data_IF_795001924909
#
_entry.id   IF_795001924909
#
_cell.length_a   1.000
_cell.length_b   1.000
_cell.length_c   1.000
_cell.angle_alpha   90.00
_cell.angle_beta   90.00
_cell.angle_gamma   90.00
#
_symmetry.space_group_name_H-M   'P 1'
#
loop_
_entity.id
_entity.type
_entity.pdbx_description
1 polymer ?
#
# COMPACT_ATOMS: atom_id res chain seq x y z
N UNK A 1 -10.66 3.98 27.07
CA UNK A 1 -9.85 3.63 25.82
C UNK A 1 -8.01 4.13 26.18
N UNK A 2 -7.59 3.12 25.50
CA UNK A 2 -6.15 3.78 25.16
C UNK A 2 -5.51 3.72 23.82
N UNK A 3 -4.42 4.88 23.95
CA UNK A 3 -3.92 5.15 22.59
C UNK A 3 -2.72 4.85 22.59
N UNK A 4 -1.82 3.43 22.22
CA UNK A 4 -0.64 2.76 22.36
C UNK A 4 0.30 3.34 20.89
N UNK A 5 1.39 4.55 20.97
CA UNK A 5 1.96 4.54 20.20
C UNK A 5 3.51 4.34 20.35
N UNK A 6 4.13 3.38 19.49
CA UNK A 6 5.52 3.34 18.90
C UNK A 6 6.06 4.89 18.34
N UNK A 7 7.03 5.87 19.01
CA UNK A 7 7.22 6.82 18.32
C UNK A 7 8.31 6.69 17.50
N UNK A 8 8.87 5.91 17.07
CA UNK A 8 9.70 5.29 16.27
C UNK A 8 9.64 5.32 14.90
N UNK A 9 10.66 5.29 13.86
CA UNK A 9 10.10 5.55 12.66
C UNK A 9 9.44 6.80 12.10
N UNK A 10 9.62 7.62 12.24
CA UNK A 10 8.94 9.18 11.91
C UNK A 10 7.62 9.85 12.10
N UNK A 11 7.00 8.83 12.92
CA UNK A 11 5.69 9.23 13.86
C UNK A 11 6.36 10.75 14.52
N UNK A 12 5.45 11.69 14.24
CA UNK A 12 5.01 12.75 14.88
C UNK A 12 3.88 12.68 15.75
N UNK A 13 3.89 14.02 17.18
CA UNK A 13 2.66 14.39 17.89
C UNK A 13 2.48 15.40 18.21
N UNK A 14 1.62 15.94 17.75
CA UNK A 14 0.71 16.99 18.53
C UNK A 14 0.25 17.16 20.00
N UNK A 15 0.12 18.08 20.46
CA UNK A 15 -0.38 17.96 21.53
C UNK A 15 -1.36 19.72 22.14
N UNK A 16 -2.85 19.67 22.25
CA UNK A 16 -3.25 20.69 22.60
C UNK A 16 -4.36 20.71 23.50
N UNK A 17 -4.52 20.88 24.89
CA UNK A 17 -5.77 20.63 25.94
C UNK A 17 -5.60 18.98 26.11
N UNK A 18 -6.80 18.68 25.79
CA UNK A 18 -7.11 17.26 26.03
C UNK A 18 -6.69 16.76 24.53
N UNK A 19 -6.64 17.33 23.25
CA UNK A 19 -6.68 16.59 22.44
C UNK A 19 -4.92 16.11 22.02
N UNK A 20 -4.58 14.98 21.74
CA UNK A 20 -3.75 14.64 20.95
C UNK A 20 -3.82 14.01 19.40
N UNK A 21 -2.92 14.19 18.94
CA UNK A 21 -2.40 13.64 17.36
C UNK A 21 -1.44 13.12 17.31
N UNK A 22 -1.22 12.06 16.59
CA UNK A 22 -0.14 11.26 16.43
C UNK A 22 -0.46 11.17 14.87
N UNK A 23 0.71 11.14 14.03
CA UNK A 23 0.45 11.31 12.38
C UNK A 23 2.04 10.84 11.82
N UNK A 24 1.97 10.32 10.78
CA UNK A 24 2.98 10.04 9.63
C UNK A 24 2.87 10.02 8.54
N UNK A 25 3.96 10.68 7.65
CA UNK A 25 3.67 10.61 6.17
C UNK A 25 4.08 11.81 5.71
N UNK A 26 4.35 12.05 4.29
CA UNK A 26 4.84 13.34 3.93
C UNK A 26 3.92 14.58 3.75
N UNK A 27 2.72 13.55 3.22
CA UNK A 27 1.35 14.77 2.98
C UNK A 27 0.92 15.66 4.11
N UNK A 28 0.95 14.79 5.25
CA UNK A 28 0.32 15.86 6.44
C UNK A 28 1.24 17.04 7.33
N UNK A 29 2.38 17.24 7.13
CA UNK A 29 3.75 18.29 7.07
C UNK A 29 2.79 19.33 6.29
N UNK A 30 3.07 19.35 5.32
CA UNK A 30 2.42 20.57 4.37
C UNK A 30 0.82 20.72 4.90
N UNK A 31 -0.28 19.83 5.06
CA UNK A 31 -1.38 20.05 5.52
C UNK A 31 -1.63 20.36 6.62
N UNK A 32 -0.66 20.42 7.74
CA UNK A 32 -1.19 20.62 9.27
C UNK A 32 -2.01 21.30 9.82
N UNK A 33 -1.49 22.58 9.13
CA UNK A 33 -2.58 23.77 9.26
C UNK A 33 -4.01 23.39 9.07
N UNK A 34 -4.35 22.96 8.46
CA UNK A 34 -5.78 22.67 7.55
C UNK A 34 -6.40 21.42 8.34
N UNK A 35 -5.20 20.37 9.44
CA UNK A 35 -5.66 19.11 9.75
C UNK A 35 -5.97 19.41 11.31
N UNK A 36 -5.17 20.40 12.05
CA UNK A 36 -6.06 21.46 13.02
C UNK A 36 -6.86 22.62 13.12
N UNK A 37 -7.28 22.87 12.02
CA UNK A 37 -8.23 23.89 11.85
C UNK A 37 -9.33 22.76 11.68
N UNK A 38 -9.35 21.50 11.31
CA UNK A 38 -10.55 20.99 10.55
C UNK A 38 -10.89 19.94 12.35
N UNK A 39 -9.90 19.86 12.92
CA UNK A 39 -10.11 19.39 14.20
C UNK A 39 -10.59 20.44 15.30
N UNK A 40 -10.11 21.36 15.36
CA UNK A 40 -11.45 22.58 16.21
C UNK A 40 -12.58 22.64 16.09
N UNK A 41 -13.17 21.81 14.47
CA UNK A 41 -14.63 21.90 14.39
C UNK A 41 -15.16 20.83 15.32
N UNK A 42 -14.90 19.91 15.77
CA UNK A 42 -14.81 18.61 17.24
C UNK A 42 -15.40 18.97 17.57
N UNK A 43 -15.11 20.46 18.27
CA UNK A 43 -15.65 21.00 19.98
C UNK A 43 -17.34 21.13 19.57
N UNK A 44 -18.01 21.26 19.17
CA UNK A 44 -19.38 21.60 18.61
C UNK A 44 -20.34 20.66 18.96
N UNK A 45 -19.48 19.05 18.96
CA UNK A 45 -20.28 17.90 19.14
C UNK A 45 -19.91 16.84 20.37
N UNK A 46 -21.15 16.47 20.87
CA UNK A 46 -21.14 15.75 22.26
C UNK A 46 -20.71 14.29 21.86
N UNK A 47 -20.40 13.59 20.93
CA UNK A 47 -20.15 12.44 20.64
C UNK A 47 -19.37 12.51 19.08
N UNK A 48 -18.82 11.66 18.73
CA UNK A 48 -18.48 11.22 17.47
C UNK A 48 -19.66 10.85 16.30
N UNK A 49 -20.11 10.18 17.01
CA UNK A 49 -21.99 9.28 16.11
C UNK A 49 -21.94 10.47 15.22
N UNK A 50 -22.26 11.56 16.33
CA UNK A 50 -22.90 13.06 15.49
C UNK A 50 -21.98 13.34 14.20
N UNK A 51 -21.31 13.31 13.93
CA UNK A 51 -20.34 13.49 12.77
C UNK A 51 -20.48 13.14 11.62
N UNK A 52 -21.38 13.95 10.19
CA UNK A 52 -21.54 12.95 9.48
C UNK A 52 -20.22 12.61 8.66
N UNK A 53 -20.36 11.15 8.12
CA UNK A 53 -19.48 10.29 7.12
C UNK A 53 -18.82 11.32 6.34
N UNK A 54 -20.09 12.28 5.19
CA UNK A 54 -19.28 13.26 4.13
C UNK A 54 -18.34 14.28 4.71
N UNK A 55 -18.55 14.55 6.05
CA UNK A 55 -18.06 15.69 6.30
C UNK A 55 -16.92 14.86 6.86
N UNK A 56 -15.83 13.68 7.08
CA UNK A 56 -15.17 13.30 7.17
C UNK A 56 -14.47 12.95 6.13
N UNK A 57 -14.80 12.54 5.18
CA UNK A 57 -14.55 12.02 4.00
C UNK A 57 -13.77 12.96 3.08
N UNK A 58 -14.95 14.44 3.49
CA UNK A 58 -14.92 15.59 2.55
C UNK A 58 -13.00 15.93 2.99
N UNK A 59 -12.91 15.85 4.26
CA UNK A 59 -11.43 16.50 4.90
C UNK A 59 -10.56 15.31 4.77
N UNK A 60 -11.03 14.18 4.62
CA UNK A 60 -9.68 13.16 4.25
C UNK A 60 -9.25 13.10 2.54
N UNK A 61 -9.99 13.50 1.74
CA UNK A 61 -9.95 13.83 0.36
C UNK A 61 -9.50 14.71 -0.42
N UNK A 62 -9.14 15.75 0.92
CA UNK A 62 -8.10 16.91 0.36
C UNK A 62 -6.50 16.23 1.03
N UNK A 63 -6.01 15.42 1.53
CA UNK A 63 -4.73 15.09 1.80
C UNK A 63 -4.50 14.09 0.62
N UNK A 64 -3.41 14.52 0.27
CA UNK A 64 -2.35 13.75 -0.49
C UNK A 64 -1.48 13.46 -0.21
N UNK A 65 -0.81 11.71 -1.05
CA UNK A 65 0.14 11.22 -0.81
C UNK A 65 0.13 10.18 0.43
N UNK A 66 1.02 9.67 1.04
CA UNK A 66 0.92 8.20 1.76
C UNK A 66 0.89 8.82 3.73
N UNK A 67 -0.13 8.60 4.46
CA UNK A 67 -0.34 9.34 6.03
C UNK A 67 -1.32 7.96 6.56
N UNK A 68 -0.53 7.94 7.78
CA UNK A 68 -1.59 7.91 8.97
C UNK A 68 -1.89 9.02 10.07
N UNK A 69 -2.97 9.01 10.31
CA UNK A 69 -3.58 9.88 11.30
C UNK A 69 -4.14 8.87 12.58
N UNK A 70 -3.68 9.51 13.92
CA UNK A 70 -5.03 9.18 15.36
C UNK A 70 -4.72 10.32 16.06
N UNK A 71 -6.24 10.54 16.03
CA UNK A 71 -6.39 12.25 16.86
C UNK A 71 -7.37 11.32 18.23
N UNK A 72 -6.79 11.53 19.18
CA UNK A 72 -7.38 11.76 20.38
C UNK A 72 -8.49 12.51 21.10
N UNK A 73 -9.04 12.49 21.43
CA UNK A 73 -10.28 14.14 22.02
C UNK A 73 -10.73 13.66 22.88
N UNK A 74 -11.70 14.56 23.88
CA UNK A 74 -12.76 14.30 24.80
C UNK A 74 -13.68 13.27 24.34
N UNK A 75 -14.08 13.45 23.04
CA UNK A 75 -15.34 12.88 22.37
C UNK A 75 -15.01 11.48 21.82
N UNK A 76 -14.03 11.07 21.91
CA UNK A 76 -13.49 9.68 21.80
C UNK A 76 -11.94 9.58 20.52
N UNK A 77 -11.58 9.07 19.87
CA UNK A 77 -10.56 8.57 18.50
C UNK A 77 -11.31 8.57 17.56
N UNK A 78 -10.53 9.29 16.35
CA UNK A 78 -10.78 8.90 15.23
C UNK A 78 -9.21 8.54 14.71
N UNK A 79 -9.29 7.43 13.86
CA UNK A 79 -8.28 6.70 13.24
C UNK A 79 -8.25 6.78 11.68
N UNK A 80 -7.04 7.33 11.02
CA UNK A 80 -7.30 7.47 9.32
C UNK A 80 -6.04 6.74 8.67
N UNK A 81 -6.23 5.96 7.60
CA UNK A 81 -5.13 5.36 6.64
C UNK A 81 -5.52 6.09 5.13
N UNK A 82 -4.37 5.89 4.83
CA UNK A 82 -4.56 6.42 3.48
C UNK A 82 -5.41 5.93 1.94
N UNK A 83 -5.01 6.13 1.26
CA UNK A 83 -5.84 5.52 -0.10
C UNK A 83 -5.32 3.96 -0.14
N UNK A 84 -4.24 3.08 0.07
CA UNK A 84 -3.77 2.48 0.17
C UNK A 84 -3.39 1.81 1.54
N UNK A 85 -3.51 1.95 2.58
CA UNK A 85 -2.85 1.99 3.91
C UNK A 85 -1.74 1.69 3.77
N UNK A 86 -0.67 2.36 3.40
CA UNK A 86 0.93 2.39 3.67
C UNK A 86 1.25 2.73 4.65
N UNK A 87 0.84 3.41 6.17
CA UNK A 87 1.35 3.15 7.08
C UNK A 87 0.11 2.68 7.80
N UNK A 88 0.28 1.52 8.35
CA UNK A 88 -1.06 0.46 8.53
C UNK A 88 -1.34 1.73 10.20
N UNK A 89 -2.55 1.49 10.63
CA UNK A 89 -2.79 1.35 12.31
C UNK A 89 -3.90 0.03 12.36
N UNK A 90 -4.15 -0.30 13.78
CA UNK A 90 -4.75 -1.19 14.62
C UNK A 90 -5.51 -0.73 16.06
N UNK A 91 -6.16 -1.71 15.75
CA UNK A 91 -7.46 -1.28 17.01
C UNK A 91 -7.61 -2.58 17.53
N UNK A 92 -7.60 -2.78 18.67
CA UNK A 92 -7.94 -4.20 19.71
C UNK A 92 -8.96 -4.03 20.54
N UNK A 93 -10.06 -5.15 20.26
CA UNK A 93 -11.18 -4.90 21.29
C UNK A 93 -11.35 -5.58 22.80
N UNK A 94 -10.59 -5.45 23.79
CA UNK A 94 -10.47 -6.55 24.90
C UNK A 94 -11.24 -6.27 26.66
N UNK A 95 -12.51 -7.38 26.42
CA UNK A 95 -13.37 -7.15 27.49
C UNK A 95 -14.05 -5.68 27.34
N UNK A 96 -13.46 -4.97 28.15
CA UNK A 96 -14.05 -3.70 28.33
C UNK A 96 -13.44 -2.55 27.99
N UNK A 97 -12.03 -3.12 27.20
CA UNK A 97 -11.48 -1.69 26.94
C UNK A 97 -11.13 -1.96 25.43
N UNK A 98 -11.08 -0.74 24.29
CA UNK A 98 -10.48 -0.23 23.63
C UNK A 98 -9.44 0.12 23.06
N UNK A 99 -8.39 -0.69 22.83
CA UNK A 99 -7.06 -0.17 22.13
C UNK A 99 -6.86 0.06 20.47
N UNK A 100 -5.82 1.55 20.79
CA UNK A 100 -5.60 1.63 19.25
C UNK A 100 -4.41 2.48 19.45
N UNK A 101 -3.60 1.90 17.79
CA UNK A 101 -2.26 2.18 17.95
C UNK A 101 -1.58 2.03 16.57
N UNK A 102 -0.66 1.90 16.90
CA UNK A 102 0.43 2.54 15.10
C UNK A 102 1.00 0.83 14.72
N UNK A 103 1.13 0.25 15.82
CA UNK A 103 2.41 -0.85 15.79
C UNK A 103 1.54 -2.33 16.65
N UNK A 104 1.33 -3.68 15.76
CA UNK A 104 0.33 -4.20 16.14
C UNK A 104 1.23 -4.86 17.20
N UNK A 105 2.76 -5.13 16.70
CA UNK A 105 3.59 -5.70 17.87
C UNK A 105 3.49 -5.58 18.96
N UNK A 106 3.20 -3.99 19.53
CA UNK A 106 3.19 -3.32 20.77
C UNK A 106 1.85 -3.42 21.19
N UNK A 107 0.70 -3.62 20.60
CA UNK A 107 -0.50 -3.90 21.52
C UNK A 107 -0.42 -5.07 21.31
N UNK A 108 0.06 -6.48 20.71
CA UNK A 108 -0.59 -7.84 21.17
C UNK A 108 0.49 -7.96 22.69
N UNK A 109 1.98 -7.38 22.51
CA UNK A 109 3.16 -7.66 23.72
C UNK A 109 2.20 -7.21 25.22
N UNK A 110 2.01 -5.99 25.22
CA UNK A 110 1.22 -5.26 26.08
C UNK A 110 0.43 -6.10 26.61
N UNK A 111 -0.70 -6.65 25.82
CA UNK A 111 -1.55 -7.53 25.89
C UNK A 111 -2.31 -8.67 25.39
N UNK A 112 -0.62 -9.60 25.71
CA UNK A 112 -0.65 -10.97 25.38
C UNK A 112 -1.99 -11.75 26.03
N UNK A 113 -1.78 -11.59 27.46
CA UNK A 113 -2.20 -12.48 28.36
C UNK A 113 -3.75 -12.53 28.27
N UNK A 114 -4.25 -11.29 27.35
CA UNK A 114 -5.96 -11.13 26.77
C UNK A 114 -6.08 -12.07 25.31
N UNK A 115 -4.95 -11.97 24.16
CA UNK A 115 -4.85 -12.48 22.75
C UNK A 115 -4.38 -13.74 22.87
N UNK A 116 -4.97 -14.44 23.99
CA UNK A 116 -4.52 -15.74 23.76
C UNK A 116 -5.31 -16.64 22.88
N UNK A 117 -6.02 -16.84 22.30
CA UNK A 117 -6.63 -17.28 20.98
C UNK A 117 -6.23 -17.10 20.01
N UNK A 118 -4.92 -17.80 18.90
CA UNK A 118 -4.52 -17.79 17.65
C UNK A 118 -6.01 -17.71 16.95
N UNK A 119 -5.80 -17.11 15.65
CA UNK A 119 -6.95 -16.62 14.90
C UNK A 119 -6.44 -18.02 13.52
N UNK A 120 -6.88 -19.49 13.59
CA UNK A 120 -6.57 -20.80 12.66
C UNK A 120 -7.00 -20.01 11.64
N UNK A 121 -7.85 -19.49 10.78
CA UNK A 121 -8.61 -19.52 9.75
C UNK A 121 -7.42 -18.13 9.08
N UNK A 122 -6.85 -16.98 10.08
CA UNK A 122 -6.19 -16.46 9.62
C UNK A 122 -4.46 -16.82 9.41
N UNK A 123 -4.05 -18.10 10.01
CA UNK A 123 -3.03 -18.42 9.97
C UNK A 123 -2.85 -19.60 8.60
N UNK A 124 -4.24 -20.27 8.02
CA UNK A 124 -4.89 -20.94 7.11
C UNK A 124 -4.40 -19.82 5.65
N UNK A 125 -5.38 -18.79 5.70
CA UNK A 125 -4.65 -17.28 5.17
C UNK A 125 -3.46 -17.14 4.74
N UNK A 126 -2.80 -16.73 5.53
CA UNK A 126 -1.47 -16.82 5.47
C UNK A 126 -0.34 -17.58 5.21
N UNK A 127 -0.79 -19.34 5.36
CA UNK A 127 -0.13 -19.81 4.60
C UNK A 127 -0.22 -20.13 3.47
N UNK A 128 -1.59 -19.91 2.51
CA UNK A 128 -1.77 -20.09 1.45
C UNK A 128 -1.79 -18.47 0.75
N UNK A 129 -1.29 -17.41 0.89
CA UNK A 129 -1.20 -16.05 0.39
C UNK A 129 0.05 -15.48 0.74
N UNK A 130 0.46 -15.48 2.08
CA UNK A 130 1.53 -14.89 2.97
C UNK A 130 0.50 -13.59 3.48
N UNK A 131 -0.74 -13.08 3.37
CA UNK A 131 -1.65 -12.43 4.39
C UNK A 131 -3.15 -12.86 4.86
N UNK A 132 -2.99 -11.82 5.86
CA UNK A 132 -4.48 -12.49 6.02
C UNK A 132 -5.96 -11.39 5.27
N UNK A 133 -7.26 -12.42 5.42
CA UNK A 133 -8.18 -11.52 4.49
C UNK A 133 -9.18 -10.56 5.40
N UNK A 134 -9.27 -9.30 4.41
CA UNK A 134 -10.15 -8.55 5.57
C UNK A 134 -9.29 -7.23 6.43
N UNK A 135 -9.62 -6.83 7.61
CA UNK A 135 -8.97 -6.56 8.90
C UNK A 135 -8.38 -7.54 10.13
N UNK A 136 -8.52 -8.50 9.56
CA UNK A 136 -8.10 -9.87 10.35
C UNK A 136 -7.07 -9.38 10.50
N UNK A 137 -6.31 -10.35 11.88
CA UNK A 137 -4.15 -10.27 12.33
C UNK A 137 -4.58 -11.72 12.66
N UNK A 138 -3.58 -12.59 12.66
CA UNK A 138 -3.17 -14.09 13.29
C UNK A 138 -3.90 -13.60 14.72
N UNK A 139 -4.20 -12.79 15.70
CA UNK A 139 -4.89 -13.11 16.60
C UNK A 139 -6.47 -12.84 16.49
N UNK A 140 -7.28 -13.23 17.31
CA UNK A 140 -8.21 -12.78 17.55
C UNK A 140 -8.41 -11.47 18.09
N UNK A 141 -9.34 -10.28 18.26
CA UNK A 141 -9.72 -9.07 18.93
C UNK A 141 -8.64 -8.31 18.07
N UNK A 142 -7.64 -8.61 17.56
CA UNK A 142 -6.37 -7.32 16.99
C UNK A 142 -7.05 -7.47 15.80
N UNK A 143 -7.03 -6.16 15.29
CA UNK A 143 -7.72 -5.95 13.78
C UNK A 143 -6.58 -4.92 13.20
N UNK A 144 -6.96 -5.09 11.76
CA UNK A 144 -5.82 -3.45 11.22
C UNK A 144 -6.85 -3.37 10.47
N UNK A 145 -6.82 -1.81 9.87
CA UNK A 145 -7.77 -0.83 9.25
C UNK A 145 -7.14 -1.31 7.82
N UNK A 146 -8.24 -1.12 7.10
CA UNK A 146 -7.70 -1.46 5.11
C UNK A 146 -7.71 -0.20 4.99
N UNK A 147 -7.16 -0.66 3.34
CA UNK A 147 -7.08 1.22 2.35
C UNK A 147 -8.21 1.87 2.02
N UNK A 148 -8.14 3.22 2.51
CA UNK A 148 -9.14 4.01 2.50
C UNK A 148 -10.04 4.21 3.65
N UNK A 149 -10.13 3.31 4.52
CA UNK A 149 -10.37 3.28 5.61
C UNK A 149 -10.28 4.47 6.79
N UNK A 150 -11.30 4.75 7.60
CA UNK A 150 -11.26 5.34 8.91
C UNK A 150 -12.37 4.38 10.02
N UNK A 151 -11.66 4.98 11.44
CA UNK A 151 -12.89 4.44 12.57
C UNK A 151 -12.89 5.70 13.12
N UNK A 152 -14.12 5.71 13.96
CA UNK A 152 -14.54 6.53 14.76
C UNK A 152 -14.85 5.25 15.89
N UNK A 153 -13.89 5.97 17.07
CA UNK A 153 -13.92 5.10 18.31
C UNK A 153 -13.92 6.00 19.34
N UNK A 154 -15.38 5.47 20.12
CA UNK A 154 -15.94 6.21 21.63
C UNK A 154 -15.99 4.92 22.69
N UNK A 155 -16.37 5.20 23.77
CA UNK A 155 -16.07 4.05 24.83
C UNK A 155 -16.65 2.69 24.67
N UNK A 156 -17.75 2.61 23.69
CA UNK A 156 -18.59 1.46 23.86
C UNK A 156 -18.59 1.02 22.25
N UNK A 157 -17.90 1.72 21.64
CA UNK A 157 -18.16 1.14 20.22
C UNK A 157 -16.99 1.79 19.09
N UNK A 158 -16.54 0.57 18.06
CA UNK A 158 -15.45 1.02 16.94
C UNK A 158 -16.70 0.75 15.53
N UNK A 159 -16.94 2.01 15.10
CA UNK A 159 -17.20 2.38 13.67
C UNK A 159 -16.17 2.97 12.61
N UNK A 160 -16.61 1.84 11.97
CA UNK A 160 -15.41 1.73 10.57
C UNK A 160 -16.18 2.29 9.07
N UNK A 161 -15.72 2.89 8.68
CA UNK A 161 -16.22 3.60 7.48
C UNK A 161 -15.11 3.38 6.53
N UNK A 162 -14.88 4.02 5.11
CA UNK A 162 -14.42 3.77 4.01
C UNK A 162 -14.97 5.20 3.54
N UNK A 163 -13.55 6.11 2.90
CA UNK A 163 -13.73 7.43 2.21
C UNK A 163 -13.16 6.78 0.59
N UNK A 164 -12.70 6.01 0.74
CA UNK A 164 -11.92 5.53 -0.90
C UNK A 164 -11.92 4.21 -1.25
N UNK A 165 -12.40 3.37 -2.13
CA UNK A 165 -12.17 2.14 -3.00
C UNK A 165 -11.70 2.14 -4.30
N UNK A 166 -10.71 1.65 -4.68
CA UNK A 166 -10.39 1.89 -6.39
C UNK A 166 -11.54 0.61 -7.03
N UNK A 167 -11.80 1.58 -7.87
CA UNK A 167 -12.61 0.72 -8.25
C UNK A 167 -13.05 1.10 -9.91
N UNK A 168 -12.02 0.09 -10.77
CA UNK A 168 -11.70 0.57 -12.56
C UNK A 168 -13.20 0.37 -13.22
N UNK A 169 -14.01 -0.62 -12.61
CA UNK A 169 -15.34 0.12 -13.40
C UNK A 169 -15.90 1.14 -13.77
N UNK A 170 -15.63 1.82 -12.87
CA UNK A 170 -16.75 3.05 -12.16
C UNK A 170 -16.75 4.36 -13.29
N UNK A 171 -15.87 4.18 -14.52
CA UNK A 171 -16.00 5.35 -15.37
C UNK A 171 -15.68 4.76 -16.74
N UNK A 172 -16.41 3.63 -17.33
CA UNK A 172 -16.16 3.06 -18.53
C UNK A 172 -16.48 3.55 -19.77
N UNK A 173 -16.87 5.36 -19.86
CA UNK A 173 -17.19 5.91 -20.92
C UNK A 173 -16.26 7.59 -21.04
N UNK A 174 -15.54 7.23 -20.16
CA UNK A 174 -14.49 8.32 -20.36
C UNK A 174 -14.14 8.35 -21.55
N UNK A 175 -14.36 9.24 -22.45
CA UNK A 175 -13.90 9.43 -23.61
C UNK A 175 -12.56 9.56 -23.63
N UNK A 176 -11.88 8.58 -24.20
CA UNK A 176 -10.21 8.53 -24.68
C UNK A 176 -9.52 9.43 -25.16
N UNK A 177 -10.53 10.79 -25.36
CA UNK A 177 -9.95 12.01 -25.98
C UNK A 177 -8.46 12.16 -25.31
N UNK A 178 -7.45 12.53 -25.98
CA UNK A 178 -6.12 12.98 -25.52
C UNK A 178 -5.68 11.62 -24.39
N UNK A 179 -6.02 10.65 -23.82
CA UNK A 179 -5.46 9.72 -23.26
C UNK A 179 -4.06 9.71 -22.79
N UNK A 180 -3.32 10.40 -23.41
CA UNK A 180 -1.58 10.22 -23.73
C UNK A 180 -1.57 11.49 -22.74
N UNK A 181 -2.12 12.73 -23.35
CA UNK A 181 -2.23 13.60 -22.67
C UNK A 181 -2.75 13.22 -20.77
N UNK A 182 -3.50 12.85 -20.75
CA UNK A 182 -3.98 12.30 -19.59
C UNK A 182 -3.17 11.42 -18.75
N UNK A 183 -2.44 10.15 -19.48
CA UNK A 183 -1.63 9.58 -18.66
C UNK A 183 0.05 10.29 -18.27
N UNK A 184 0.26 11.27 -19.21
CA UNK A 184 1.56 12.01 -19.23
C UNK A 184 1.24 12.91 -17.68
N UNK A 185 0.40 13.23 -17.58
CA UNK A 185 -0.10 14.24 -16.14
C UNK A 185 -0.09 13.47 -15.61
N UNK A 186 -0.72 11.84 -15.37
CA UNK A 186 -0.90 11.14 -14.01
C UNK A 186 0.32 10.72 -13.59
N UNK A 187 1.34 10.80 -14.28
CA UNK A 187 2.91 10.52 -13.77
C UNK A 187 3.61 11.86 -13.07
N UNK A 188 3.59 13.03 -14.03
CA UNK A 188 4.38 13.70 -14.31
C UNK A 188 3.90 14.88 -13.01
N UNK A 189 2.57 15.06 -12.67
CA UNK A 189 2.20 15.54 -11.37
C UNK A 189 2.92 14.86 -9.70
N UNK A 190 2.65 14.23 -9.96
CA UNK A 190 3.31 13.51 -8.36
C UNK A 190 5.03 13.34 -8.52
N UNK A 191 5.29 13.28 -9.84
CA UNK A 191 6.79 13.27 -9.64
C UNK A 191 7.19 15.05 -9.52
N UNK A 192 6.53 16.07 -10.24
CA UNK A 192 6.77 17.50 -9.58
C UNK A 192 6.70 16.98 -8.21
N UNK A 193 5.55 16.81 -7.81
CA UNK A 193 5.55 17.17 -6.10
C UNK A 193 6.45 16.69 -5.43
N UNK A 194 6.62 15.31 -6.07
CA UNK A 194 7.60 14.68 -5.27
C UNK A 194 9.30 15.63 -5.26
N UNK A 195 9.83 15.94 -6.22
CA UNK A 195 11.07 16.70 -6.64
C UNK A 195 10.79 18.01 -5.64
N UNK A 196 9.55 18.89 -6.08
CA UNK A 196 9.42 20.04 -4.63
C UNK A 196 9.66 19.83 -3.74
N UNK A 197 9.32 18.15 -3.00
CA UNK A 197 8.95 18.03 -1.74
C UNK A 197 10.70 17.61 -1.17
N UNK A 198 11.38 16.84 -2.05
CA UNK A 198 12.80 16.60 -2.10
C UNK A 198 13.84 18.05 -1.45
N UNK A 199 13.40 18.78 -2.09
CA UNK A 199 14.69 20.24 -2.35
C UNK A 199 15.76 19.87 -2.87
N UNK A 200 16.81 20.03 -1.75
CA UNK A 200 17.94 19.35 -2.21
C UNK A 200 18.91 17.89 -1.73
N UNK A 201 17.83 17.34 -1.27
CA UNK A 201 17.65 16.13 -0.86
C UNK A 201 18.03 14.99 -2.05
N UNK A 202 18.89 13.68 -2.23
CA UNK A 202 18.77 12.98 -2.56
C UNK A 202 18.05 12.12 -2.87
N UNK A 203 17.69 11.88 -4.39
CA UNK A 203 16.25 10.80 -4.51
C UNK A 203 16.95 9.19 -5.02
N UNK A 204 16.65 8.49 -4.54
CA UNK A 204 17.54 7.46 -4.68
C UNK A 204 16.46 6.30 -4.98
N UNK A 205 16.49 5.70 -6.35
CA UNK A 205 15.41 4.50 -7.08
C UNK A 205 16.58 3.31 -7.11
N UNK A 206 15.22 2.09 -6.62
CA UNK A 206 15.68 1.17 -6.84
C UNK A 206 15.25 0.26 -8.48
N UNK A 207 16.41 0.45 -9.10
CA UNK A 207 15.94 0.08 -10.52
C UNK A 207 16.34 -1.03 -11.04
N UNK A 208 15.19 -1.42 -11.40
CA UNK A 208 14.84 -3.25 -12.37
C UNK A 208 14.98 -2.99 -13.61
N UNK A 209 14.86 -4.05 -14.39
CA UNK A 209 14.74 -4.41 -16.15
C UNK A 209 13.36 -4.16 -16.09
N UNK A 210 12.41 -3.51 -14.86
CA UNK A 210 10.95 -3.86 -15.07
C UNK A 210 10.21 -2.69 -15.94
N UNK A 211 9.45 -1.95 -16.39
CA UNK A 211 8.64 -0.74 -17.17
C UNK A 211 9.16 0.18 -15.81
N UNK A 212 8.13 0.07 -15.03
CA UNK A 212 7.84 0.69 -14.00
C UNK A 212 9.01 1.68 -13.26
N UNK A 213 10.01 1.13 -12.54
CA UNK A 213 11.30 1.81 -12.15
C UNK A 213 11.76 2.77 -13.42
N UNK A 214 11.48 2.05 -14.44
CA UNK A 214 11.89 2.84 -15.59
C UNK A 214 11.10 4.35 -16.04
N UNK A 215 9.89 4.37 -15.74
CA UNK A 215 9.25 5.13 -15.90
C UNK A 215 9.07 6.00 -14.53
N UNK A 216 9.45 5.78 -13.40
CA UNK A 216 9.93 6.87 -12.77
C UNK A 216 10.93 7.23 -12.78
N UNK A 217 12.17 6.78 -13.40
CA UNK A 217 13.52 7.30 -13.21
C UNK A 217 13.59 8.15 -15.00
N UNK A 218 13.14 7.63 -15.29
CA UNK A 218 12.51 8.65 -16.73
C UNK A 218 12.24 10.16 -15.93
N UNK A 219 10.51 10.04 -15.97
CA UNK A 219 10.27 11.15 -15.56
C UNK A 219 10.52 12.18 -14.74
N UNK A 220 11.57 11.62 -13.46
CA UNK A 220 12.23 12.46 -12.44
C UNK A 220 13.49 13.18 -13.28
N UNK A 221 14.13 12.39 -14.37
CA UNK A 221 14.95 12.99 -15.49
C UNK A 221 14.85 14.28 -16.11
N UNK A 222 13.50 13.43 -16.94
CA UNK A 222 12.67 14.74 -17.77
C UNK A 222 12.13 16.24 -17.11
N UNK A 223 11.77 16.28 -15.71
CA UNK A 223 11.50 17.33 -14.93
C UNK A 223 12.71 18.01 -14.45
N UNK A 224 13.97 17.30 -14.48
CA UNK A 224 15.24 18.15 -13.94
C UNK A 224 15.56 17.78 -12.85
N UNK A 225 15.11 17.01 -12.20
CA UNK A 225 15.66 16.47 -10.68
C UNK A 225 17.12 16.41 -10.98
N UNK A 226 17.83 16.89 -9.66
CA UNK A 226 19.26 17.00 -9.73
C UNK A 226 20.06 16.05 -9.26
N UNK A 227 19.54 15.53 -8.08
CA UNK A 227 20.35 14.46 -7.53
C UNK A 227 19.74 12.60 -7.65
N UNK A 228 19.54 12.84 -8.24
CA UNK A 228 19.33 11.34 -8.77
C UNK A 228 20.20 10.17 -8.64
N UNK A 229 20.15 8.96 -8.13
CA UNK A 229 21.12 7.79 -7.94
C UNK A 229 20.24 6.64 -7.94
N UNK A 230 20.65 6.04 -8.85
CA UNK A 230 19.93 4.22 -9.28
C UNK A 230 20.65 2.89 -8.18
N UNK A 231 20.08 2.64 -7.95
CA UNK A 231 20.62 1.09 -7.46
C UNK A 231 20.11 -0.19 -7.90
N UNK A 232 21.08 -1.42 -7.93
CA UNK A 232 20.19 -2.59 -8.47
C UNK A 232 21.08 -3.29 -7.70
N UNK A 233 20.43 -4.71 -7.00
CA UNK A 233 21.07 -6.12 -6.34
C UNK A 233 21.10 -7.20 -7.46
N UNK A 234 22.46 -8.54 -6.23
CA UNK A 234 22.17 -9.07 -7.16
C UNK A 234 23.45 -9.94 -7.35
N UNK A 235 23.51 -10.70 -8.57
CA UNK A 235 24.86 -11.00 -9.48
C UNK A 235 24.29 -9.60 -10.19
N UNK A 236 25.82 -8.81 -10.45
CA UNK A 236 26.34 -8.25 -11.57
C UNK A 236 25.82 -8.56 -13.24
N UNK A 237 26.26 -10.07 -13.24
CA UNK A 237 26.46 -10.21 -14.49
C UNK A 237 24.82 -10.95 -14.96
N UNK A 238 23.76 -10.57 -13.79
CA UNK A 238 22.50 -10.92 -13.86
C UNK A 238 21.40 -9.88 -15.19
N UNK A 239 20.70 -10.47 -15.89
CA UNK A 239 20.01 -9.91 -16.71
C UNK A 239 19.74 -8.64 -16.22
N UNK A 240 18.27 -8.28 -15.40
CA UNK A 240 18.36 -7.12 -14.59
C UNK A 240 19.12 -6.06 -14.10
N UNK A 241 20.51 -6.69 -13.71
CA UNK A 241 21.75 -5.58 -13.24
C UNK A 241 22.31 -5.33 -14.81
N UNK A 242 22.26 -5.88 -15.47
CA UNK A 242 22.85 -5.09 -16.92
C UNK A 242 21.98 -3.82 -17.29
N UNK A 243 20.67 -4.85 -17.64
CA UNK A 243 19.82 -3.44 -18.11
C UNK A 243 19.61 -2.21 -16.88
N UNK A 244 19.45 -2.63 -15.73
CA UNK A 244 19.74 -1.51 -14.86
C UNK A 244 20.41 -0.56 -15.51
N UNK A 245 21.67 -0.80 -14.95
CA UNK A 245 22.73 -0.16 -15.57
C UNK A 245 22.70 0.27 -17.03
N UNK A 246 22.54 -0.41 -17.79
CA UNK A 246 22.49 0.54 -19.31
C UNK A 246 21.36 1.60 -19.49
N UNK A 247 20.49 1.94 -18.72
CA UNK A 247 18.83 2.52 -18.57
C UNK A 247 19.40 3.69 -17.45
N UNK A 248 20.32 3.53 -16.30
CA UNK A 248 21.50 4.96 -15.99
C UNK A 248 22.00 5.19 -16.59
N UNK A 249 22.97 4.43 -17.24
CA UNK A 249 24.18 5.22 -18.27
C UNK A 249 23.27 5.43 -19.42
N UNK A 250 22.42 5.44 -19.49
CA UNK A 250 21.81 6.36 -20.63
C UNK A 250 20.87 7.45 -20.59
N UNK A 251 20.25 7.58 -19.11
CA UNK A 251 19.81 8.45 -18.86
C UNK A 251 21.00 9.43 -17.71
N UNK A 252 22.12 9.24 -18.02
CA UNK A 252 23.28 9.94 -17.31
C UNK A 252 23.13 9.92 -15.72
N UNK A 253 22.62 8.95 -15.11
CA UNK A 253 22.26 8.81 -13.85
C UNK A 253 23.30 7.79 -12.81
N UNK A 254 23.82 8.29 -11.58
CA UNK A 254 24.92 7.64 -11.01
C UNK A 254 24.09 6.14 -10.75
N UNK A 255 24.70 4.83 -10.68
CA UNK A 255 24.38 3.44 -10.74
C UNK A 255 25.01 2.67 -9.89
N UNK A 256 24.52 2.35 -8.57
CA UNK A 256 24.88 1.60 -7.90
C UNK A 256 24.90 0.03 -7.63
N UNK A 257 25.34 -0.92 -7.51
CA UNK A 257 25.63 -2.28 -8.00
C UNK A 257 25.82 -2.45 -5.78
N UNK A 258 24.43 -3.46 -5.60
CA UNK A 258 24.60 -4.02 -4.13
C UNK A 258 24.96 -5.53 -4.20
N UNK A 259 25.98 -6.12 -4.01
CA UNK A 259 26.33 -7.50 -4.13
C UNK A 259 25.43 -8.69 -3.40
N UNK A 260 24.92 -9.23 -3.57
CA UNK A 260 24.20 -10.32 -2.50
C UNK A 260 25.23 -11.34 -2.27
N UNK A 261 25.71 -11.35 -1.31
CA UNK A 261 26.78 -12.81 -0.93
C UNK A 261 25.95 -13.50 -0.29
N UNK A 262 26.12 -14.51 -0.13
CA UNK A 262 25.21 -15.76 0.51
C UNK A 262 26.20 -15.73 2.14
N UNK A 263 27.36 -15.31 2.13
CA UNK A 263 28.09 -14.68 3.74
C UNK A 263 27.40 -13.18 4.02
N UNK A 264 27.52 -12.37 3.61
CA UNK A 264 26.61 -11.44 4.06
C UNK A 264 25.15 -10.98 4.18
N UNK A 265 24.73 -12.13 3.45
CA UNK A 265 23.09 -11.55 3.74
C UNK A 265 22.76 -13.05 5.01
N UNK A 266 23.27 -13.99 5.17
CA UNK A 266 23.58 -15.14 6.13
C UNK A 266 23.79 -14.43 7.90
N UNK A 267 24.75 -13.70 7.76
CA UNK A 267 25.14 -12.98 8.82
C UNK A 267 24.14 -12.06 9.23
N UNK A 268 23.53 -10.63 8.24
CA UNK A 268 22.49 -10.11 8.76
C UNK A 268 21.28 -10.82 8.88
N UNK A 269 20.77 -11.66 8.51
CA UNK A 269 20.08 -12.35 8.85
C UNK A 269 19.86 -13.26 10.22
N UNK A 270 20.74 -13.28 10.73
CA UNK A 270 21.57 -13.88 11.86
C UNK A 270 21.44 -12.90 13.04
N UNK A 271 21.31 -11.41 12.85
CA UNK A 271 22.20 -10.45 13.41
C UNK A 271 20.85 -10.06 14.51
N UNK A 272 21.58 -9.02 15.43
CA UNK A 272 20.12 -8.53 16.41
C UNK A 272 19.41 -7.72 15.69
N UNK A 273 20.39 -7.11 14.98
CA UNK A 273 19.64 -5.55 13.98
C UNK A 273 17.93 -6.66 12.85
N UNK A 274 18.81 -7.54 12.80
CA UNK A 274 17.52 -8.00 11.79
C UNK A 274 16.31 -8.54 12.70
N UNK A 275 16.46 -9.09 14.02
CA UNK A 275 15.71 -9.73 14.70
C UNK A 275 14.84 -7.90 14.98
N UNK A 276 15.62 -7.50 15.36
CA UNK A 276 14.66 -5.90 15.67
C UNK A 276 14.00 -5.50 14.57
N UNK A 277 14.18 -5.67 13.60
CA UNK A 277 13.43 -5.50 12.16
C UNK A 277 12.27 -6.21 12.03
N UNK A 278 12.31 -7.74 12.63
CA UNK A 278 11.43 -8.48 12.42
C UNK A 278 10.25 -8.53 13.15
N UNK A 279 10.83 -8.04 15.03
CA UNK A 279 9.90 -7.65 15.48
C UNK A 279 9.16 -6.28 15.53
N UNK A 280 9.82 -5.59 15.52
CA UNK A 280 9.31 -3.69 15.74
C UNK A 280 8.30 -3.45 14.31
N UNK A 281 8.78 -4.31 13.11
CA UNK A 281 7.86 -3.83 12.20
C UNK A 281 6.71 -4.77 11.71
N UNK A 282 6.65 -6.01 12.17
CA UNK A 282 5.65 -7.01 12.14
C UNK A 282 4.16 -6.78 12.20
N UNK A 283 3.61 -6.79 11.05
CA UNK A 283 2.21 -6.37 10.98
C UNK A 283 0.92 -7.39 11.74
N UNK A 284 1.57 -8.52 11.74
CA UNK A 284 0.96 -9.79 12.27
C UNK A 284 -0.46 -10.24 11.56
N UNK A 285 -0.73 -9.52 10.14
CA UNK A 285 -1.41 -9.45 8.93
C UNK A 285 -0.80 -9.75 7.69
N UNK A 286 0.03 -9.96 7.24
CA UNK A 286 0.86 -10.26 6.43
C UNK A 286 2.47 -10.55 6.50
N UNK A 287 2.94 -11.40 5.89
CA UNK A 287 4.52 -11.51 6.24
C UNK A 287 5.34 -10.65 6.31
N UNK A 288 6.58 -10.77 6.87
CA UNK A 288 7.39 -9.53 6.85
C UNK A 288 8.18 -9.69 5.40
N UNK A 289 8.30 -8.36 4.62
CA UNK A 289 9.03 -7.78 3.45
C UNK A 289 10.59 -7.75 3.98
N UNK A 290 11.11 -9.20 3.20
CA UNK A 290 12.76 -9.14 3.58
C UNK A 290 13.32 -8.51 2.46
N UNK A 291 13.11 -8.25 1.05
CA UNK A 291 14.05 -8.15 -0.41
C UNK A 291 14.53 -6.75 -0.03
N UNK A 292 14.95 -6.07 0.58
CA UNK A 292 15.24 -4.72 0.54
C UNK A 292 15.93 -4.48 1.49
N UNK A 293 15.98 -5.14 3.29
CA UNK A 293 16.11 -4.59 4.08
C UNK A 293 17.57 -4.57 4.70
N UNK A 294 18.21 -5.70 3.73
CA UNK A 294 19.91 -6.10 3.58
C UNK A 294 20.29 -4.82 2.69
N UNK A 295 19.44 -4.87 1.38
CA UNK A 295 20.31 -3.80 0.51
C UNK A 295 20.20 -2.27 1.32
N UNK A 296 19.22 -1.74 1.72
CA UNK A 296 19.44 -0.63 2.21
C UNK A 296 20.45 -0.79 3.52
N UNK A 297 20.79 -1.39 4.31
CA UNK A 297 21.70 -1.83 5.14
C UNK A 297 23.31 -1.28 4.54
N UNK A 298 23.49 -2.39 3.33
CA UNK A 298 24.49 -2.35 2.82
C UNK A 298 24.86 -0.89 2.24
N UNK A 299 23.68 -0.22 1.21
CA UNK A 299 24.01 1.24 1.47
C UNK A 299 24.38 2.03 2.06
N UNK A 300 23.76 2.20 3.38
CA UNK A 300 23.84 3.18 3.97
C UNK A 300 25.43 3.13 4.71
N UNK A 301 25.76 1.90 4.80
CA UNK A 301 26.90 0.95 6.09
C UNK A 301 27.72 1.16 5.37
N UNK A 302 28.22 1.60 3.78
CA UNK A 302 28.99 1.68 2.90
C UNK A 302 29.05 3.42 2.60
N UNK A 303 28.11 3.94 3.07
CA UNK A 303 28.05 5.60 2.86
C UNK A 303 27.85 5.70 0.70
N UNK A 304 27.13 4.81 0.65
CA UNK A 304 27.06 4.95 -0.76
C UNK A 304 25.67 5.78 -0.99
N UNK A 305 24.65 6.20 -0.48
CA UNK A 305 23.83 6.93 -0.32
C UNK A 305 23.27 7.78 1.27
N UNK A 306 23.12 9.15 1.09
CA UNK A 306 22.63 9.76 2.12
C UNK A 306 22.07 9.87 3.21
N UNK A 307 21.86 9.61 4.78
CA UNK A 307 21.08 9.15 5.39
C UNK A 307 19.88 10.38 5.76
N UNK A 308 19.92 10.95 4.79
CA UNK A 308 18.65 11.78 4.72
C UNK A 308 17.68 11.50 3.06
N UNK A 309 18.34 10.58 2.02
CA UNK A 309 17.66 10.45 0.83
C UNK A 309 16.51 9.97 1.12
N UNK A 310 15.81 10.26 -0.01
CA UNK A 310 13.95 9.92 -0.19
C UNK A 310 14.41 8.45 -1.44
N UNK A 311 13.89 7.30 -0.56
CA UNK A 311 13.72 5.74 -1.87
C UNK A 311 12.28 6.60 -2.14
N UNK A 312 12.42 5.97 -3.68
CA UNK A 312 11.45 6.17 -4.79
C UNK A 312 11.23 5.00 -5.25
N UNK A 313 9.98 4.07 -5.03
CA UNK A 313 9.59 3.22 -6.06
C UNK A 313 8.84 2.89 -6.79
N UNK A 314 9.08 1.97 -8.32
CA UNK A 314 7.78 1.74 -9.20
C UNK A 314 6.86 0.90 -8.57
N UNK A 315 6.95 0.80 -7.68
CA UNK A 315 5.63 -0.12 -7.35
C UNK A 315 4.23 -0.18 -7.66
N UNK A 316 3.39 -1.08 -8.44
CA UNK A 316 1.97 -1.31 -9.00
C UNK A 316 2.18 -0.97 -9.76
N UNK A 317 3.10 -0.16 -10.83
CA UNK A 317 2.57 0.39 -12.03
C UNK A 317 1.91 -1.29 -12.94
N UNK A 318 2.76 -2.25 -12.78
CA UNK A 318 1.98 -3.41 -13.30
C UNK A 318 0.54 -3.74 -13.06
N UNK A 319 0.14 -3.66 -11.40
CA UNK A 319 -1.18 -4.22 -11.24
C UNK A 319 -2.18 -3.23 -11.95
N UNK A 320 -1.52 -1.69 -11.56
CA UNK A 320 -2.67 -0.40 -12.16
C UNK A 320 -3.30 -0.90 -13.56
N UNK A 321 -2.31 -1.06 -14.20
CA UNK A 321 -1.63 -1.02 -15.81
C UNK A 321 -2.30 -2.58 -16.29
N UNK A 322 -2.98 -3.39 -15.29
CA UNK A 322 -3.63 -4.54 -15.78
C UNK A 322 -2.62 -5.63 -16.48
N UNK A 323 -1.30 -5.34 -15.99
CA UNK A 323 -0.49 -6.96 -15.85
C UNK A 323 -1.07 -8.20 -14.78
N UNK A 324 -1.96 -7.40 -14.22
CA UNK A 324 -2.85 -8.66 -13.51
C UNK A 324 -4.34 -9.08 -13.60
N UNK A 325 -4.53 -8.47 -15.04
CA UNK A 325 -5.72 -8.73 -14.89
C UNK A 325 -5.75 -10.44 -15.38
N UNK A 326 -7.46 -10.84 -14.99
CA UNK A 326 -7.54 -12.69 -14.89
C UNK A 326 -7.20 -12.84 -16.51
N UNK A 327 -6.88 -13.78 -16.80
CA UNK A 327 -6.91 -14.32 -17.92
C UNK A 327 -8.22 -14.44 -19.33
N UNK A 328 -9.14 -15.08 -18.07
CA UNK A 328 -10.37 -15.42 -18.39
C UNK A 328 -11.08 -14.14 -18.68
N UNK A 329 -10.67 -12.98 -18.83
CA UNK A 329 -11.36 -11.65 -18.68
C UNK A 329 -10.97 -11.31 -20.34
N UNK A 330 -10.12 -11.73 -21.12
CA UNK A 330 -9.30 -11.48 -22.43
C UNK A 330 -10.44 -11.86 -23.46
N UNK A 331 -11.82 -12.96 -23.19
CA UNK A 331 -12.50 -13.40 -23.78
C UNK A 331 -13.60 -13.23 -23.99
N UNK A 332 -14.30 -11.73 -24.72
CA UNK A 332 -15.61 -11.28 -24.69
C UNK A 332 -16.94 -12.00 -24.65
N UNK A 333 -16.35 -12.94 -25.35
CA UNK A 333 -17.53 -14.15 -26.04
C UNK A 333 -18.46 -15.14 -24.24
N UNK A 334 -18.29 -14.79 -23.79
CA UNK A 334 -18.78 -15.34 -22.15
C UNK A 334 -20.23 -15.13 -22.41
N UNK A 335 -20.97 -16.09 -23.21
CA UNK A 335 -22.11 -15.95 -23.09
C UNK A 335 -22.80 -16.74 -21.36
N UNK A 336 -22.23 -17.37 -20.42
CA UNK A 336 -22.33 -17.35 -19.44
C UNK A 336 -21.51 -16.87 -18.40
N UNK A 337 -22.09 -15.61 -17.52
CA UNK A 337 -21.90 -15.01 -16.61
C UNK A 337 -21.14 -16.13 -15.10
N UNK A 338 -22.54 -17.32 -15.48
CA UNK A 338 -21.94 -17.61 -13.81
C UNK A 338 -20.74 -18.70 -14.12
N UNK A 339 -20.72 -19.30 -15.27
CA UNK A 339 -19.67 -19.92 -15.56
C UNK A 339 -18.14 -19.04 -16.07
N UNK A 340 -18.19 -17.72 -16.33
CA UNK A 340 -17.31 -16.61 -15.94
C UNK A 340 -16.79 -16.47 -14.96
N UNK A 341 -17.74 -16.02 -13.29
CA UNK A 341 -17.46 -16.16 -12.15
C UNK A 341 -16.71 -17.38 -11.86
N UNK A 342 -16.81 -18.33 -11.63
CA UNK A 342 -16.50 -19.54 -11.46
C UNK A 342 -14.94 -19.46 -12.01
N UNK A 343 -14.89 -19.47 -13.10
CA UNK A 343 -13.77 -19.52 -13.59
C UNK A 343 -12.79 -18.62 -13.19
N UNK A 344 -13.59 -16.97 -13.18
CA UNK A 344 -12.38 -16.11 -12.21
C UNK A 344 -12.14 -16.38 -11.13
N UNK A 345 -12.87 -16.87 -10.30
CA UNK A 345 -12.63 -17.08 -9.06
C UNK A 345 -11.25 -18.42 -8.75
N UNK A 346 -11.72 -18.97 -9.63
CA UNK A 346 -10.62 -20.42 -10.05
C UNK A 346 -8.76 -19.88 -10.21
N UNK A 347 -9.06 -18.89 -11.32
CA UNK A 347 -7.97 -18.40 -11.79
C UNK A 347 -7.54 -17.38 -10.79
N UNK A 348 -7.80 -16.27 -9.42
CA UNK A 348 -7.75 -15.63 -8.79
C UNK A 348 -7.00 -16.26 -7.50
N UNK A 349 -7.82 -17.72 -7.05
CA UNK A 349 -7.01 -18.70 -6.22
C UNK A 349 -6.23 -18.90 -6.46
N UNK A 350 -5.52 -19.31 -7.91
CA UNK A 350 -4.43 -20.12 -8.27
C UNK A 350 -3.29 -19.03 -8.41
N UNK A 351 -3.80 -17.82 -8.76
CA UNK A 351 -2.60 -17.23 -9.23
C UNK A 351 -2.19 -16.09 -7.08
N UNK A 352 -3.11 -16.16 -6.08
CA UNK A 352 -3.17 -15.26 -4.87
C UNK A 352 -2.96 -16.81 -3.70
N UNK A 353 -3.30 -17.44 -4.07
CA UNK A 353 -3.71 -18.24 -2.72
C UNK A 353 -3.15 -19.72 -2.83
N UNK A 354 -1.89 -19.77 -3.90
CA UNK A 354 -1.14 -21.52 -3.85
C UNK A 354 0.35 -21.14 -3.75
N UNK A 355 0.38 -20.18 -2.30
CA UNK A 355 1.58 -20.23 -1.97
C UNK A 355 2.19 -21.63 -1.38
N UNK A 356 1.37 -22.21 -0.32
CA UNK A 356 1.72 -23.60 -0.20
C UNK A 356 0.23 -24.47 -0.80
N UNK A 357 0.58 -24.96 -1.74
CA UNK A 357 -0.46 -25.41 -2.59
C UNK A 357 -1.14 -26.71 -2.35
N UNK A 358 -0.55 -27.23 -1.63
CA UNK A 358 -1.39 -28.65 -0.82
C UNK A 358 -2.33 -28.05 0.37
N UNK A 359 -2.74 -27.10 0.73
CA UNK A 359 -3.61 -26.58 1.22
C UNK A 359 -4.87 -26.08 0.23
N UNK A 360 -4.97 -26.16 -1.11
CA UNK A 360 -5.89 -25.53 -1.96
C UNK A 360 -6.68 -26.82 -2.43
N UNK A 361 -8.09 -26.94 -1.64
CA UNK A 361 -8.83 -27.72 -1.80
C UNK A 361 -10.18 -27.19 -2.06
N UNK A 362 -11.40 -27.99 -2.01
CA UNK A 362 -12.75 -27.41 -2.05
C UNK A 362 -13.36 -26.80 -1.17
N UNK A 363 -13.15 -27.17 0.58
CA UNK A 363 -13.39 -26.49 1.63
C UNK A 363 -12.24 -25.63 1.47
N UNK A 364 -10.89 -25.14 1.78
CA UNK A 364 -10.58 -24.37 1.61
C UNK A 364 -10.91 -23.01 0.58
N UNK A 365 -11.36 -23.08 -0.35
CA UNK A 365 -11.37 -22.60 -1.65
C UNK A 365 -12.85 -21.84 -1.65
N UNK A 366 -13.53 -22.50 -0.91
CA UNK A 366 -15.17 -21.93 -0.46
C UNK A 366 -14.67 -21.31 0.39
N UNK A 367 -14.04 -21.10 1.62
CA UNK A 367 -13.65 -20.47 2.86
C UNK A 367 -12.73 -19.48 2.36
N UNK A 368 -12.26 -19.13 1.38
CA UNK A 368 -11.19 -18.00 0.90
C UNK A 368 -12.51 -17.31 -0.21
N UNK A 369 -13.39 -17.81 -0.81
CA UNK A 369 -14.36 -17.25 -1.67
C UNK A 369 -15.53 -16.11 -0.94
N UNK A 370 -16.18 -17.19 -0.05
CA UNK A 370 -16.86 -16.36 1.33
C UNK A 370 -17.03 -15.29 1.89
N UNK A 371 -15.23 -15.45 2.38
CA UNK A 371 -14.41 -14.03 3.19
C UNK A 371 -13.75 -13.08 2.16
N UNK A 372 -13.77 -13.52 1.13
CA UNK A 372 -13.29 -12.21 -0.04
C UNK A 372 -14.40 -11.75 -0.56
N UNK A 373 -15.63 -12.63 -0.82
CA UNK A 373 -16.84 -12.07 -1.12
C UNK A 373 -17.41 -10.45 -0.01
N UNK A 374 -17.53 -10.96 1.41
CA UNK A 374 -17.81 -10.21 2.77
C UNK A 374 -17.00 -8.89 2.31
N UNK A 375 -15.71 -8.85 2.56
CA UNK A 375 -14.95 -8.19 2.18
C UNK A 375 -15.54 -6.77 0.76
N UNK A 376 -15.95 -7.41 -0.06
CA UNK A 376 -16.64 -6.76 -1.38
C UNK A 376 -18.09 -5.98 -1.28
N UNK A 377 -18.67 -7.14 -0.30
CA UNK A 377 -20.19 -6.61 0.53
C UNK A 377 -19.99 -5.53 1.04
N UNK A 378 -19.34 -5.24 2.08
CA UNK A 378 -19.09 -3.99 2.97
C UNK A 378 -18.46 -3.05 2.27
N UNK A 379 -18.00 -2.66 1.46
CA UNK A 379 -17.68 -2.24 0.85
C UNK A 379 -19.23 -1.32 -1.09
N UNK A 380 -20.20 -2.04 -0.46
CA UNK A 380 -21.49 -2.07 -1.50
C UNK A 380 -20.78 -2.53 -2.99
N UNK A 381 -19.92 -3.48 -2.66
CA UNK A 381 -19.53 -3.93 -4.20
C UNK A 381 -20.26 -5.30 -4.01
N UNK A 382 -21.06 -6.01 -5.21
CA UNK A 382 -21.39 -7.23 -5.49
C UNK A 382 -20.62 -7.75 -6.78
N UNK A 383 -21.13 -9.33 -7.15
CA UNK A 383 -20.80 -9.53 -8.39
C UNK A 383 -22.18 -9.14 -9.14
N UNK A 384 -22.92 -8.37 -8.90
CA UNK A 384 -24.12 -8.14 -9.90
C UNK A 384 -22.99 -7.45 -11.30
N UNK A 385 -22.45 -6.84 -10.95
CA UNK A 385 -22.01 -6.21 -11.96
C UNK A 385 -22.28 -6.78 -13.40
N UNK A 386 -22.09 -6.08 -14.54
CA UNK A 386 -21.68 -6.23 -16.32
C UNK A 386 -20.76 -7.13 -16.19
N UNK A 387 -20.65 -7.96 -17.49
CA UNK A 387 -20.09 -8.86 -17.44
C UNK A 387 -18.31 -8.37 -17.79
N UNK A 388 -18.25 -7.20 -18.61
CA UNK A 388 -17.22 -6.21 -18.84
C UNK A 388 -17.26 -5.56 -17.50
N UNK A 389 -17.64 -5.20 -16.49
CA UNK A 389 -16.85 -4.92 -15.58
C UNK A 389 -16.68 -5.70 -14.43
N UNK A 390 -16.92 -6.84 -14.97
CA UNK A 390 -16.53 -7.96 -13.85
C UNK A 390 -15.12 -8.29 -13.14
N UNK A 391 -14.10 -7.74 -14.22
CA UNK A 391 -12.59 -8.08 -13.74
C UNK A 391 -12.24 -7.10 -13.04
N UNK A 392 -12.38 -5.99 -12.68
CA UNK A 392 -12.51 -4.74 -11.85
C UNK A 392 -12.85 -4.92 -10.48
N UNK A 393 -13.89 -6.24 -10.41
CA UNK A 393 -14.08 -6.77 -8.84
C UNK A 393 -12.51 -7.22 -8.55
N UNK A 394 -12.63 -8.21 -9.40
CA UNK A 394 -10.85 -8.87 -8.79
C UNK A 394 -9.76 -7.94 -8.66
N UNK A 395 -9.89 -6.85 -9.83
CA UNK A 395 -8.48 -6.39 -9.33
C UNK A 395 -9.15 -5.12 -8.04
N UNK A 396 -10.23 -4.99 -7.59
CA UNK A 396 -10.47 -4.33 -6.51
C UNK A 396 -10.09 -5.09 -5.01
N UNK A 397 -10.12 -6.59 -5.50
CA UNK A 397 -10.09 -7.37 -4.55
C UNK A 397 -8.86 -7.75 -4.14
N UNK A 398 -7.72 -7.70 -4.91
CA UNK A 398 -6.79 -7.50 -4.81
C UNK A 398 -5.94 -6.41 -4.64
N UNK A 399 -6.50 -5.39 -4.68
CA UNK A 399 -5.94 -3.67 -4.11
C UNK A 399 -6.12 -4.19 -2.85
N UNK A 400 -7.91 -4.52 -1.96
CA UNK A 400 -7.54 -4.61 -0.73
C UNK A 400 -6.89 -5.49 -0.09
N UNK A 401 -6.57 -6.66 -0.31
CA UNK A 401 -6.01 -8.01 0.22
C UNK A 401 -4.28 -7.60 -0.55
N UNK A 402 -3.60 -8.49 -1.16
CA UNK A 402 -2.51 -8.24 -1.75
C UNK A 402 -2.01 -7.01 -1.46
N UNK A 403 -2.03 -6.15 -2.51
CA UNK A 403 -1.36 -4.88 -2.82
C UNK A 403 -1.24 -3.99 -1.40
N UNK A 404 -2.19 -3.86 -0.63
CA UNK A 404 -2.27 -2.70 0.52
C UNK A 404 -1.82 -3.48 1.80
N UNK A 405 -1.84 -4.94 1.77
CA UNK A 405 -1.20 -5.34 2.75
C UNK A 405 0.56 -5.94 2.73
N UNK A 406 0.66 -6.52 1.85
CA UNK A 406 2.01 -7.33 1.55
C UNK A 406 2.38 -6.55 0.63
N UNK A 407 2.38 -5.75 -0.68
CA UNK A 407 3.04 -4.93 -1.46
C UNK A 407 3.44 -3.71 -1.29
N UNK A 408 2.41 -2.84 -0.30
CA UNK A 408 3.06 -2.05 0.33
C UNK A 408 3.43 -1.92 1.68
N UNK A 409 4.00 -3.20 1.65
CA UNK A 409 5.14 -3.30 3.10
C UNK A 409 6.44 -3.83 3.00
N UNK A 410 6.81 -3.28 1.48
CA UNK A 410 8.03 -3.02 1.31
C UNK A 410 8.41 -1.34 2.03
N UNK A 411 7.82 -1.09 2.46
CA UNK A 411 8.56 0.38 2.93
C UNK A 411 8.98 0.26 4.00
N UNK A 412 8.24 -0.90 4.70
CA UNK A 412 9.27 -1.10 6.07
C UNK A 412 10.68 -0.95 6.63
N UNK A 413 11.18 -1.66 5.32
CA UNK A 413 12.61 -1.51 5.01
C UNK A 413 13.27 -0.37 5.59
N UNK A 414 12.82 0.70 4.44
CA UNK A 414 12.85 2.57 4.83
C UNK A 414 12.47 2.87 5.92
N UNK A 415 11.75 2.69 6.71
CA UNK A 415 11.29 2.69 7.88
C UNK A 415 12.43 2.21 8.82
N UNK A 416 12.22 1.22 8.57
CA UNK A 416 13.62 0.87 10.15
C UNK A 416 14.81 1.63 10.02
N UNK A 417 14.91 2.02 8.97
CA UNK A 417 16.73 3.11 8.61
C UNK A 417 16.16 4.40 8.47
N UNK A 418 15.05 4.63 9.06
CA UNK A 418 14.74 6.29 8.80
C UNK A 418 14.37 6.69 7.75
N UNK A 419 14.62 6.54 6.54
CA UNK A 419 14.59 6.72 5.39
C UNK A 419 13.06 7.70 4.65
N UNK A 420 12.91 8.37 4.33
CA UNK A 420 12.15 8.85 3.70
C UNK A 420 11.75 8.34 2.51
N UNK A 421 10.42 7.78 1.97
CA UNK A 421 9.98 7.05 0.73
C UNK A 421 8.83 7.19 0.10
N UNK A 422 8.60 7.38 -1.32
CA UNK A 422 7.15 7.62 -2.24
C UNK A 422 7.21 6.64 -2.96
N UNK A 423 6.16 6.60 -3.10
CA UNK A 423 5.43 5.74 -4.29
C UNK A 423 4.48 6.34 -4.68
N UNK A 424 5.06 6.69 -5.89
CA UNK A 424 4.15 7.50 -7.04
C UNK A 424 3.07 7.23 -7.98
N UNK A 425 3.54 5.64 -8.35
CA UNK A 425 2.78 5.15 -8.81
C UNK A 425 1.24 4.88 -8.33
N UNK A 426 1.43 4.80 -7.04
CA UNK A 426 0.11 4.51 -6.06
C UNK A 426 -0.35 6.42 -5.63
N UNK A 427 -0.05 7.53 -6.49
CA UNK A 427 -0.72 9.04 -6.22
C UNK A 427 -1.83 8.98 -6.90
N UNK A 428 -3.13 9.38 -6.47
CA UNK A 428 -4.06 9.50 -6.54
C UNK A 428 -4.39 10.37 -8.03
N UNK A 429 -3.61 11.08 -8.59
CA UNK A 429 -3.83 11.08 -10.24
C UNK A 429 -3.69 9.74 -11.14
N UNK A 430 -2.75 9.21 -10.55
CA UNK A 430 -2.06 8.18 -11.21
C UNK A 430 -3.31 7.06 -10.98
N UNK A 431 -3.99 6.85 -9.72
CA UNK A 431 -5.19 5.71 -9.55
C UNK A 431 -6.15 6.03 -10.61
N UNK A 432 -6.63 7.29 -10.33
CA UNK A 432 -7.87 7.85 -11.27
C UNK A 432 -7.73 7.42 -12.51
N UNK A 433 -6.39 7.92 -13.18
CA UNK A 433 -5.67 7.50 -14.59
C UNK A 433 -6.48 5.67 -14.76
N UNK A 434 -6.25 5.08 -13.83
CA UNK A 434 -6.17 3.55 -14.41
C UNK A 434 -7.44 3.21 -13.82
N UNK A 435 -8.34 3.91 -13.17
CA UNK A 435 -9.95 3.66 -13.03
C UNK A 435 -10.63 3.75 -14.26
N UNK A 436 -10.03 4.80 -14.82
CA UNK A 436 -11.01 5.46 -16.11
C UNK A 436 -10.17 4.36 -17.60
N UNK A 437 -9.56 3.70 -17.41
CA UNK A 437 -8.77 2.79 -18.83
C UNK A 437 -10.09 1.53 -18.70
N UNK A 438 -10.62 1.08 -19.98
CA UNK A 438 -10.89 0.10 -20.61
C UNK A 438 -10.12 -1.06 -20.27
N UNK A 439 -11.35 -2.33 -20.00
CA UNK A 439 -10.44 -3.29 -20.33
C UNK A 439 -9.39 -3.66 -21.51
N UNK A 440 -9.57 -3.48 -22.70
CA UNK A 440 -9.22 -3.84 -23.84
C UNK A 440 -8.20 -3.30 -23.99
N UNK A 441 -7.93 -1.56 -23.10
CA UNK A 441 -6.73 -0.96 -23.23
C UNK A 441 -5.58 -1.21 -22.07
N UNK A 442 -5.75 -2.15 -20.81
CA UNK A 442 -6.13 -2.42 -19.88
C UNK A 442 -5.07 -3.51 -20.21
N UNK A 443 -6.25 -4.71 -20.20
CA UNK A 443 -5.67 -5.96 -20.79
C UNK A 443 -3.99 -6.48 -21.33
N UNK A 444 -3.51 -7.11 -20.27
CA UNK A 444 -1.60 -7.24 -20.77
C UNK A 444 -1.16 -5.99 -20.67
N UNK A 445 -1.33 -5.30 -20.49
CA UNK A 445 -0.50 -3.73 -20.13
C UNK A 445 -0.69 -2.98 -21.67
N UNK A 446 -1.53 -3.33 -22.59
CA UNK A 446 -1.43 -2.95 -23.47
C UNK A 446 -1.26 -1.64 -24.28
N UNK A 447 -2.31 -0.74 -23.36
CA UNK A 447 -1.93 0.80 -23.21
C UNK A 447 -0.57 1.50 -22.58
N UNK A 448 -0.09 0.70 -21.92
CA UNK A 448 1.10 0.55 -20.93
C UNK A 448 2.21 0.56 -21.79
N UNK A 449 2.01 -0.22 -22.45
CA UNK A 449 3.48 -0.76 -23.30
C UNK A 449 3.40 0.26 -24.03
N UNK A 450 2.26 0.48 -25.18
CA UNK A 450 2.32 1.48 -26.32
C UNK A 450 2.95 2.60 -26.25
N UNK A 451 2.19 3.25 -25.23
CA UNK A 451 2.42 4.42 -24.61
C UNK A 451 3.84 4.91 -24.22
N UNK A 452 4.63 3.52 -23.30
CA UNK A 452 6.26 3.73 -22.68
C UNK A 452 7.09 3.95 -24.25
N UNK A 453 6.69 3.34 -25.56
CA UNK A 453 7.35 3.46 -27.03
C UNK A 453 6.96 4.40 -27.13
N UNK A 454 6.40 5.64 -27.17
CA UNK A 454 6.37 6.57 -27.62
C UNK A 454 6.90 7.61 -26.96
N UNK A 455 6.86 7.52 -25.89
CA UNK A 455 8.03 8.51 -24.70
C UNK A 455 9.32 7.86 -24.77
N UNK A 456 9.51 6.84 -25.53
CA UNK A 456 11.16 6.54 -26.02
C UNK A 456 11.87 7.61 -26.85
N UNK A 457 11.03 8.17 -27.85
CA UNK A 457 11.56 9.25 -28.50
C UNK A 457 11.97 10.44 -28.54
#
# INVERSE_FOLDING_TARGET
MKVLINKEHGWSQYKDRETCVWFKGHGIKKNFSLLIDWISKFNKYQNLSEVKHSYICRFINTLSGHFSIIIKMPIGVIMIVDKVNSISLYYAKCKNEIIVGNNAKTIFNKYSGKFKDVNKKSFLEMFMSGYTIGRKTLFHNLYRLQAGEYACIDEKDIKINHCYTYSPWKYPEVALDNIEGKFEHSILKPMQQLINDAGDRAIVVPLSAGKDSRLVVSALKYLGAKKIFCFAYGSESAFESKISRAVANRLGIDWIHVPLTISGQKDYFRSIEFREYSNNLDTLSSITFLQDVYVIRYLLSNKLIPYDAIIVNGNTGDFLSGGHILPVFKDKNYCDKELLIRTAWSQYLDKHYSLWGVLRNQKNDEYLIEESTKIMEERGISLSLESECLFGYFETLEYLQRQSKYVVNMQRSYDFYELEWRMPLWSETYMNFWESVRLNDKFNQSFYIRILKVLKN
#
